data_IF_946054741725
#
_entry.id   IF_946054741725
#
_cell.length_a   1.000
_cell.length_b   1.000
_cell.length_c   1.000
_cell.angle_alpha   90.00
_cell.angle_beta   90.00
_cell.angle_gamma   90.00
#
_symmetry.space_group_name_H-M   'P 1'
#
loop_
_entity.id
_entity.type
_entity.pdbx_description
1 polymer ?
#
# COMPACT_ATOMS: atom_id res chain seq x y z
N UNK A 1 7.81 -5.38 -8.93
CA UNK A 1 7.40 -4.18 -8.87
C UNK A 1 8.00 -2.59 -8.62
N UNK A 2 8.08 -2.49 -6.93
CA UNK A 2 8.76 -1.25 -6.17
C UNK A 2 9.77 -1.10 -6.82
N UNK A 3 11.07 -2.10 -7.27
CA UNK A 3 12.28 -1.29 -7.34
C UNK A 3 11.92 -0.41 -9.00
N UNK A 4 11.16 -0.79 -10.07
CA UNK A 4 10.58 -0.01 -11.03
C UNK A 4 9.60 0.83 -11.19
N UNK A 5 8.68 0.70 -10.14
CA UNK A 5 7.68 1.30 -10.59
C UNK A 5 7.98 2.79 -8.97
N UNK A 6 8.27 2.53 -7.83
CA UNK A 6 8.73 3.26 -6.86
C UNK A 6 9.69 3.87 -7.09
N UNK A 7 10.64 3.57 -7.97
CA UNK A 7 12.26 4.37 -8.46
C UNK A 7 12.23 5.87 -8.10
N UNK A 8 11.33 6.39 -9.08
CA UNK A 8 11.46 8.12 -8.75
C UNK A 8 11.30 8.89 -7.43
N UNK A 9 10.04 7.79 -6.44
CA UNK A 9 9.69 8.87 -5.35
C UNK A 9 11.27 8.03 -4.32
N UNK A 10 11.61 6.80 -4.60
CA UNK A 10 12.93 6.81 -4.10
C UNK A 10 14.21 7.77 -4.14
N UNK A 11 14.80 7.96 -5.71
CA UNK A 11 15.33 8.84 -5.97
C UNK A 11 15.59 10.17 -5.38
N UNK A 12 14.01 10.50 -5.34
CA UNK A 12 13.77 11.99 -5.12
C UNK A 12 14.38 12.11 -3.90
N UNK A 13 14.04 11.55 -3.00
CA UNK A 13 14.05 11.18 -1.17
C UNK A 13 15.72 10.88 -0.56
N UNK A 14 16.01 9.98 -1.88
CA UNK A 14 17.19 9.60 -1.23
C UNK A 14 18.05 10.80 -2.01
N UNK A 15 18.11 11.41 -2.96
CA UNK A 15 19.15 12.37 -3.04
C UNK A 15 18.78 14.02 -2.65
N UNK A 16 17.27 14.16 -2.76
CA UNK A 16 17.11 15.10 -2.30
C UNK A 16 16.23 15.41 -0.87
N UNK A 17 16.16 14.62 -0.26
CA UNK A 17 15.35 14.57 1.14
C UNK A 17 13.71 14.36 0.89
N UNK A 18 13.25 13.74 1.78
CA UNK A 18 11.23 13.80 2.02
C UNK A 18 10.70 14.73 1.78
N UNK A 19 11.53 15.80 2.57
CA UNK A 19 10.81 17.76 2.06
C UNK A 19 10.60 17.70 0.65
N UNK A 20 11.54 17.71 -0.02
CA UNK A 20 11.14 17.78 -1.52
C UNK A 20 9.91 17.25 -2.37
N UNK A 21 9.33 16.20 -1.55
CA UNK A 21 8.07 15.09 -2.20
C UNK A 21 6.85 15.90 -2.49
N UNK A 22 6.64 17.05 -1.60
CA UNK A 22 5.40 17.58 -1.93
C UNK A 22 5.75 18.64 -2.78
N UNK A 23 7.04 19.32 -3.29
CA UNK A 23 7.05 19.87 -4.68
C UNK A 23 7.60 19.42 -6.20
N UNK A 24 7.68 17.83 -5.42
CA UNK A 24 8.23 16.73 -6.71
C UNK A 24 6.37 16.65 -7.47
N UNK A 25 5.53 16.57 -6.30
CA UNK A 25 3.96 15.87 -7.23
C UNK A 25 3.24 17.46 -7.52
N UNK A 26 3.56 18.30 -6.89
CA UNK A 26 2.59 19.50 -7.36
C UNK A 26 3.62 20.24 -9.10
N UNK A 27 5.13 19.63 -9.35
CA UNK A 27 5.42 19.64 -10.62
C UNK A 27 4.83 19.16 -11.94
N UNK A 28 4.44 17.41 -10.93
CA UNK A 28 4.30 16.49 -12.53
C UNK A 28 2.34 17.18 -12.39
N UNK A 29 1.97 17.27 -11.22
CA UNK A 29 0.40 17.83 -11.53
C UNK A 29 0.38 19.24 -12.56
N UNK A 30 1.22 20.00 -12.22
CA UNK A 30 1.21 21.06 -13.52
C UNK A 30 1.47 20.24 -14.80
N UNK A 31 2.55 19.75 -15.03
CA UNK A 31 2.96 19.02 -16.31
C UNK A 31 1.82 18.20 -16.80
N UNK A 32 0.95 17.74 -16.18
CA UNK A 32 -0.40 16.73 -16.61
C UNK A 32 -1.48 17.79 -16.92
N UNK A 33 -1.82 18.89 -16.28
CA UNK A 33 -2.82 19.98 -16.58
C UNK A 33 -2.52 20.69 -18.20
N UNK A 34 -0.52 20.70 -18.09
CA UNK A 34 -0.07 21.56 -19.25
C UNK A 34 -0.63 19.97 -20.51
N UNK A 35 -0.01 18.86 -20.49
CA UNK A 35 -0.62 17.75 -21.34
C UNK A 35 -1.95 17.94 -21.89
N UNK A 36 -2.83 17.72 -20.58
CA UNK A 36 -4.43 17.76 -21.26
C UNK A 36 -4.68 18.60 -21.68
N UNK A 37 -4.06 20.25 -21.73
CA UNK A 37 -4.58 21.05 -22.60
C UNK A 37 -4.21 20.93 -24.19
N UNK A 38 -2.90 20.27 -24.22
CA UNK A 38 -2.35 19.91 -25.59
C UNK A 38 -2.85 18.54 -25.92
N UNK A 39 -4.01 17.92 -25.25
CA UNK A 39 -4.10 16.72 -25.50
C UNK A 39 -3.93 15.49 -25.93
N UNK A 40 -2.74 15.81 -24.58
CA UNK A 40 -1.92 14.24 -24.72
C UNK A 40 -2.09 13.56 -23.53
N UNK A 41 -1.60 12.20 -23.72
CA UNK A 41 -2.59 11.22 -22.56
C UNK A 41 -2.38 11.37 -21.29
N UNK A 42 -3.66 11.18 -20.54
CA UNK A 42 -3.48 11.38 -18.89
C UNK A 42 -2.63 10.78 -18.59
N UNK A 43 -1.62 10.87 -17.17
CA UNK A 43 -0.33 10.66 -16.39
C UNK A 43 0.98 11.04 -17.27
N UNK A 44 0.86 11.93 -18.45
CA UNK A 44 2.05 11.88 -19.20
C UNK A 44 3.36 12.14 -18.03
N UNK A 45 3.27 12.97 -17.75
CA UNK A 45 4.38 13.41 -16.16
C UNK A 45 4.57 11.74 -15.84
N UNK A 46 3.82 10.56 -15.15
CA UNK A 46 3.84 9.56 -14.80
C UNK A 46 4.99 9.00 -15.83
N UNK A 47 4.45 9.09 -17.70
CA UNK A 47 4.86 7.72 -18.56
C UNK A 47 6.65 8.75 -18.58
N UNK A 48 6.13 9.78 -18.54
CA UNK A 48 7.67 10.77 -19.31
C UNK A 48 8.93 10.14 -17.58
N UNK A 49 8.24 10.78 -16.38
CA UNK A 49 9.24 10.33 -15.44
C UNK A 49 9.78 8.58 -15.80
N UNK A 50 8.82 7.58 -16.02
CA UNK A 50 9.14 6.41 -15.89
C UNK A 50 9.84 5.83 -16.95
N UNK A 51 9.70 6.60 -18.10
CA UNK A 51 10.66 6.42 -19.18
C UNK A 51 12.13 6.89 -18.77
N UNK A 52 12.33 8.14 -18.40
CA UNK A 52 13.64 8.38 -17.76
C UNK A 52 13.72 7.69 -16.50
N UNK A 53 13.64 6.99 -15.79
CA UNK A 53 14.03 6.30 -14.68
C UNK A 53 14.45 4.88 -14.92
N UNK A 54 13.56 4.21 -16.39
CA UNK A 54 13.87 2.78 -16.63
C UNK A 54 14.47 2.90 -17.24
N UNK A 55 15.32 4.43 -18.16
CA UNK A 55 16.88 3.65 -18.36
C UNK A 55 17.96 3.91 -17.41
N UNK A 56 17.68 4.15 -15.98
CA UNK A 56 18.44 3.97 -15.09
C UNK A 56 18.60 2.69 -14.55
N UNK A 57 20.14 2.73 -13.66
CA UNK A 57 20.85 1.19 -13.60
C UNK A 57 19.42 1.23 -12.03
N UNK A 58 19.68 -0.39 -11.37
CA UNK A 58 19.03 -0.60 -10.03
C UNK A 58 20.14 0.37 -9.23
N UNK A 59 18.63 0.74 -8.07
CA UNK A 59 18.94 2.06 -7.05
C UNK A 59 19.26 0.85 -5.79
N UNK A 60 19.10 -0.47 -6.13
CA UNK A 60 18.91 -1.21 -5.02
C UNK A 60 20.56 -1.52 -4.77
N UNK A 61 20.92 -1.70 -3.27
CA UNK A 61 22.21 -2.73 -3.14
C UNK A 61 22.03 -4.43 -3.79
N UNK A 62 23.77 -5.04 -4.09
CA UNK A 62 23.57 -6.18 -4.76
C UNK A 62 22.65 -6.88 -3.65
N UNK A 63 23.38 -7.23 -2.32
CA UNK A 63 22.77 -7.96 -1.52
C UNK A 63 21.35 -8.26 -1.47
N UNK A 64 20.38 -6.72 -1.22
CA UNK A 64 18.83 -7.09 -1.71
C UNK A 64 18.09 -7.57 -2.88
N UNK A 65 18.81 -7.40 -4.21
CA UNK A 65 18.90 -8.29 -5.14
C UNK A 65 19.05 -9.80 -5.19
N UNK A 66 20.13 -10.09 -4.49
CA UNK A 66 20.52 -11.42 -4.10
C UNK A 66 19.29 -12.09 -3.17
N UNK A 67 19.13 -11.48 -2.23
CA UNK A 67 18.10 -11.96 -1.63
C UNK A 67 16.70 -12.11 -2.12
N UNK A 68 16.47 -11.23 -3.09
CA UNK A 68 15.60 -11.23 -3.46
C UNK A 68 15.18 -12.32 -4.70
N UNK A 69 16.34 -13.12 -5.45
CA UNK A 69 16.37 -13.99 -6.22
C UNK A 69 16.50 -15.12 -5.49
N UNK A 70 16.51 -15.20 -4.15
CA UNK A 70 16.42 -16.35 -3.41
C UNK A 70 15.32 -16.83 -2.65
N UNK A 71 14.67 -15.55 -2.18
CA UNK A 71 13.54 -15.54 -1.00
C UNK A 71 12.39 -14.43 -1.64
N UNK A 72 10.84 -15.06 -1.47
CA UNK A 72 9.90 -14.86 -1.86
C UNK A 72 9.53 -13.42 -0.76
N UNK A 73 10.07 -13.54 0.48
CA UNK A 73 9.75 -13.07 1.65
C UNK A 73 10.39 -12.41 2.09
N UNK A 74 10.71 -10.68 2.22
CA UNK A 74 11.40 -10.28 3.27
C UNK A 74 10.87 -9.34 4.30
N UNK A 75 12.00 -9.36 5.41
CA UNK A 75 11.74 -8.91 6.29
C UNK A 75 12.59 -7.82 7.07
N UNK A 76 12.42 -6.49 7.09
CA UNK A 76 13.47 -5.62 7.20
C UNK A 76 13.33 -5.44 8.93
N UNK A 77 14.36 -5.90 9.51
CA UNK A 77 14.21 -6.50 11.11
C UNK A 77 15.17 -5.05 11.25
N UNK A 78 14.56 -3.94 11.85
CA UNK A 78 15.44 -2.80 12.74
C UNK A 78 15.12 -2.91 14.10
N UNK A 79 16.67 -3.31 14.82
CA UNK A 79 17.15 -3.39 16.30
C UNK A 79 17.89 -1.88 16.46
N UNK A 80 17.58 -2.12 17.58
CA UNK A 80 18.38 -0.78 18.45
C UNK A 80 18.85 -1.08 19.89
N UNK A 81 20.24 -0.69 20.60
CA UNK A 81 20.60 -0.82 21.79
C UNK A 81 20.85 -2.41 21.71
N UNK A 82 20.56 -2.70 22.82
CA UNK A 82 21.39 -4.18 23.69
C UNK A 82 20.00 -5.26 22.43
N UNK A 83 18.90 -4.63 22.08
CA UNK A 83 18.37 -5.59 21.41
C UNK A 83 19.28 -6.02 19.91
N UNK A 84 20.01 -5.13 19.58
CA UNK A 84 21.18 -5.19 18.04
C UNK A 84 21.36 -6.89 18.25
N UNK A 85 22.38 -7.21 18.97
CA UNK A 85 23.42 -7.98 19.63
C UNK A 85 22.36 -9.28 20.07
N UNK A 86 21.14 -9.22 20.72
CA UNK A 86 20.13 -10.24 20.91
C UNK A 86 19.84 -11.01 19.74
N UNK A 87 19.09 -9.97 18.79
CA UNK A 87 18.59 -10.35 17.47
C UNK A 87 19.82 -11.35 16.91
N UNK A 88 20.81 -10.54 16.70
CA UNK A 88 21.81 -11.15 15.85
C UNK A 88 22.26 -12.62 16.42
N UNK A 89 22.20 -12.97 17.80
CA UNK A 89 22.25 -13.82 18.41
C UNK A 89 21.29 -14.87 17.41
N UNK A 90 20.38 -14.63 17.83
CA UNK A 90 18.97 -15.60 17.84
C UNK A 90 19.12 -15.40 16.32
N UNK A 91 19.47 -15.06 15.39
CA UNK A 91 19.00 -15.40 13.99
C UNK A 91 20.30 -16.02 13.42
N UNK A 92 21.07 -16.18 13.85
CA UNK A 92 22.57 -16.66 13.98
C UNK A 92 22.09 -18.22 14.11
N UNK A 93 21.84 -18.36 15.21
CA UNK A 93 21.26 -19.83 15.89
C UNK A 93 20.44 -20.17 14.96
N UNK A 94 19.04 -19.74 15.06
CA UNK A 94 18.22 -20.17 13.73
C UNK A 94 19.06 -20.32 12.75
N UNK A 95 19.06 -19.32 11.98
CA UNK A 95 19.68 -19.80 10.46
C UNK A 95 20.68 -21.13 10.42
N UNK A 96 21.42 -20.85 11.33
CA UNK A 96 22.50 -21.99 11.44
C UNK A 96 21.87 -23.63 11.67
N UNK A 97 20.64 -23.47 12.52
CA UNK A 97 20.11 -24.85 12.66
C UNK A 97 18.82 -25.11 11.62
N UNK A 98 18.59 -23.68 10.86
CA UNK A 98 17.40 -24.17 9.74
C UNK A 98 17.81 -23.50 8.26
N UNK A 99 19.25 -24.09 7.83
CA UNK A 99 19.99 -23.04 6.67
C UNK A 99 18.82 -23.40 5.38
N UNK A 100 17.79 -24.71 5.45
CA UNK A 100 16.84 -24.13 4.45
C UNK A 100 15.71 -23.45 4.30
N UNK A 101 15.33 -22.78 5.19
CA UNK A 101 14.36 -22.13 5.90
C UNK A 101 14.44 -20.21 5.48
N UNK A 102 15.77 -19.64 4.92
CA UNK A 102 16.05 -18.71 4.89
C UNK A 102 17.39 -18.38 5.09
N UNK A 103 17.95 -17.03 4.96
CA UNK A 103 19.12 -16.43 5.86
C UNK A 103 18.78 -15.11 5.91
N UNK A 104 19.46 -14.27 6.79
CA UNK A 104 19.71 -12.64 7.04
C UNK A 104 20.98 -11.96 6.59
N UNK A 105 20.83 -11.28 6.50
CA UNK A 105 21.56 -10.07 6.06
C UNK A 105 21.83 -8.92 7.18
N UNK A 106 23.12 -8.33 7.58
CA UNK A 106 23.36 -7.64 8.64
C UNK A 106 23.55 -6.31 7.85
N UNK A 107 22.81 -5.59 7.87
CA UNK A 107 22.88 -4.64 6.60
C UNK A 107 23.78 -3.34 7.63
N UNK A 108 24.67 -2.63 7.17
CA UNK A 108 25.50 -1.34 7.72
C UNK A 108 24.18 -0.30 7.50
N UNK A 109 24.47 0.56 8.65
CA UNK A 109 23.83 2.23 8.25
C UNK A 109 23.33 2.35 7.11
N UNK A 110 23.61 2.50 5.99
CA UNK A 110 23.57 3.15 5.23
C UNK A 110 22.76 2.16 4.35
N UNK A 111 23.21 0.71 4.14
CA UNK A 111 22.31 -0.54 3.46
C UNK A 111 20.73 -0.31 4.08
N UNK A 112 20.88 -0.63 5.56
CA UNK A 112 19.53 -0.20 6.05
C UNK A 112 18.93 0.82 5.90
N UNK A 113 19.27 2.09 5.82
CA UNK A 113 18.41 3.03 5.41
C UNK A 113 17.79 2.84 3.67
N UNK A 114 18.60 2.46 3.17
CA UNK A 114 18.20 2.26 1.79
C UNK A 114 17.33 0.83 1.64
N UNK A 115 17.47 0.07 2.67
CA UNK A 115 16.42 -0.82 2.68
C UNK A 115 14.78 -0.10 3.04
N UNK A 116 14.92 0.02 3.96
CA UNK A 116 14.02 1.42 4.00
C UNK A 116 13.22 1.85 3.35
N UNK A 117 13.99 3.37 2.87
CA UNK A 117 13.46 3.43 1.64
C UNK A 117 12.77 2.83 0.32
N UNK A 118 13.37 2.08 0.23
CA UNK A 118 12.65 1.06 -0.82
C UNK A 118 11.39 0.37 -0.22
N UNK A 119 11.05 0.26 1.02
CA UNK A 119 9.42 -0.59 1.23
C UNK A 119 9.06 0.73 1.60
N UNK A 120 9.15 1.84 2.16
CA UNK A 120 8.64 3.32 1.15
C UNK A 120 7.63 3.20 0.59
N UNK A 121 9.05 3.43 -0.67
CA UNK A 121 8.41 3.33 -1.96
C UNK A 121 7.79 2.59 -2.60
N UNK A 122 7.30 1.34 -2.12
CA UNK A 122 6.76 0.37 -2.26
C UNK A 122 5.30 0.77 -2.45
N UNK A 123 4.48 1.91 -1.67
CA UNK A 123 3.15 2.20 -1.28
C UNK A 123 2.94 3.03 -3.14
N UNK A 124 3.95 3.84 -3.33
CA UNK A 124 3.77 4.66 -4.71
C UNK A 124 4.04 3.39 -5.96
N UNK A 125 5.22 2.63 -5.68
CA UNK A 125 4.68 1.45 -7.25
C UNK A 125 3.46 0.87 -7.61
N UNK A 126 2.50 0.59 -6.93
CA UNK A 126 1.30 0.34 -7.38
C UNK A 126 0.48 1.26 -8.67
N UNK A 127 0.55 2.42 -7.24
CA UNK A 127 -0.38 3.96 -7.94
C UNK A 127 0.37 3.73 -9.36
N UNK A 128 1.98 3.86 -9.34
CA UNK A 128 2.59 4.45 -10.47
C UNK A 128 2.17 3.33 -11.27
N UNK A 129 2.69 2.22 -11.34
CA UNK A 129 2.16 1.17 -12.16
C UNK A 129 0.83 1.60 -12.87
N UNK A 130 -0.41 1.72 -12.29
CA UNK A 130 -2.02 1.65 -12.53
C UNK A 130 -1.80 3.12 -13.70
N UNK A 131 -1.26 4.17 -13.34
CA UNK A 131 -1.09 5.20 -13.79
C UNK A 131 -0.18 5.43 -15.36
N UNK A 132 1.19 4.33 -15.39
CA UNK A 132 1.51 4.32 -16.89
C UNK A 132 0.55 3.82 -17.46
N UNK A 133 0.38 2.21 -17.13
CA UNK A 133 -0.51 1.24 -18.02
C UNK A 133 -2.23 1.09 -17.80
N UNK A 134 -2.73 2.07 -17.59
CA UNK A 134 -4.53 2.26 -17.27
C UNK A 134 -4.94 1.89 -18.38
N UNK A 135 -4.86 1.92 -19.59
CA UNK A 135 -5.57 1.58 -20.54
C UNK A 135 -5.47 0.01 -20.61
N UNK A 136 -4.43 -0.84 -19.61
CA UNK A 136 -4.38 -2.43 -19.89
C UNK A 136 -4.39 -3.18 -18.89
N UNK A 137 -4.99 -1.73 -17.59
CA UNK A 137 -5.07 -2.98 -16.55
C UNK A 137 -6.94 -2.13 -15.73
N UNK A 138 -7.68 -3.03 -15.11
CA UNK A 138 -8.20 -2.41 -14.17
C UNK A 138 -8.18 -1.47 -13.39
N UNK A 139 -9.16 -1.60 -12.03
CA UNK A 139 -8.82 -0.25 -11.63
C UNK A 139 -7.98 -0.86 -10.47
N UNK A 140 -7.27 0.21 -9.30
CA UNK A 140 -6.66 -0.32 -8.38
C UNK A 140 -7.13 -0.46 -7.00
N UNK A 141 -7.39 -1.66 -5.96
CA UNK A 141 -7.39 -1.46 -4.93
C UNK A 141 -6.66 -1.53 -3.82
N UNK A 142 -7.11 -0.91 -2.79
CA UNK A 142 -6.11 -1.13 -1.54
C UNK A 142 -6.59 -1.61 -0.37
N UNK A 143 -6.51 -2.38 0.53
CA UNK A 143 -6.76 -2.87 1.71
C UNK A 143 -5.91 -2.17 2.42
N UNK A 144 -6.08 -2.02 3.72
CA UNK A 144 -5.42 -2.12 4.77
C UNK A 144 -5.81 -2.28 6.20
N UNK A 145 -5.02 -3.77 6.11
CA UNK A 145 -5.91 -4.63 7.08
C UNK A 145 -5.08 -5.34 8.59
N UNK A 146 -5.75 -5.35 9.22
CA UNK A 146 -4.89 -6.10 11.11
C UNK A 146 -5.52 -7.35 11.33
N UNK A 147 -4.37 -8.15 11.07
CA UNK A 147 -5.25 -9.61 11.51
C UNK A 147 -5.25 -9.93 12.97
N UNK A 148 -5.49 -10.95 13.50
CA UNK A 148 -5.54 -11.40 14.61
C UNK A 148 -3.96 -11.57 15.00
N UNK A 149 -3.92 -10.94 16.36
CA UNK A 149 -2.42 -11.69 16.85
C UNK A 149 -2.00 -12.74 17.00
N UNK A 150 -3.37 -13.38 16.86
CA UNK A 150 -2.66 -14.89 17.20
C UNK A 150 -3.17 -15.88 15.79
N UNK A 151 -2.64 -14.84 14.79
CA UNK A 151 -3.52 -15.72 13.06
C UNK A 151 -1.65 -15.96 13.06
N UNK A 152 -1.89 -17.21 12.41
CA UNK A 152 -1.03 -18.21 12.12
C UNK A 152 -0.71 -18.02 10.55
N UNK A 153 -1.81 -18.02 9.34
CA UNK A 153 -1.46 -17.78 8.27
C UNK A 153 -1.79 -16.91 7.79
N UNK A 154 -1.00 -15.45 8.19
CA UNK A 154 -0.55 -14.40 7.52
C UNK A 154 -0.60 -13.88 6.34
N UNK A 155 0.27 -14.92 5.19
CA UNK A 155 0.15 -14.83 3.88
C UNK A 155 -1.26 -14.82 3.52
N UNK A 156 -1.53 -14.69 2.26
CA UNK A 156 -2.65 -14.80 1.69
C UNK A 156 -2.93 -15.52 0.46
N UNK A 157 -3.40 -16.41 0.60
CA UNK A 157 -4.09 -17.06 -0.31
C UNK A 157 -5.22 -17.34 -0.91
N UNK A 158 -5.67 -15.81 -1.80
CA UNK A 158 -6.93 -15.97 -2.25
C UNK A 158 -7.51 -17.33 -2.67
N UNK A 159 -9.11 -17.35 -2.40
CA UNK A 159 -9.99 -18.58 -3.21
C UNK A 159 -9.90 -18.06 -4.70
N UNK A 160 -9.80 -19.12 -5.75
CA UNK A 160 -9.52 -18.92 -7.49
C UNK A 160 -11.19 -18.01 -7.57
N UNK A 161 -12.09 -18.09 -6.78
CA UNK A 161 -13.14 -17.13 -7.48
C UNK A 161 -12.67 -15.90 -7.15
N UNK A 162 -11.86 -15.47 -6.43
CA UNK A 162 -11.44 -14.17 -6.64
C UNK A 162 -10.66 -13.66 -6.96
N UNK A 163 -8.63 -14.70 -6.96
CA UNK A 163 -7.81 -14.30 -7.48
C UNK A 163 -8.44 -14.56 -8.93
N UNK A 164 -9.07 -14.93 -9.52
CA UNK A 164 -9.29 -14.42 -11.12
C UNK A 164 -9.66 -13.30 -11.88
N UNK A 165 -9.89 -12.35 -10.92
CA UNK A 165 -10.40 -10.78 -11.31
C UNK A 165 -8.21 -10.30 -10.94
N UNK A 166 -7.26 -10.63 -10.40
CA UNK A 166 -6.48 -10.11 -9.75
C UNK A 166 -5.28 -10.04 -10.84
N UNK A 167 -4.58 -8.84 -11.53
CA UNK A 167 -3.30 -8.97 -12.83
C UNK A 167 -2.21 -9.16 -11.63
N UNK A 168 -2.33 -8.23 -10.62
CA UNK A 168 -0.93 -8.59 -10.09
C UNK A 168 -1.38 -7.98 -8.14
N UNK A 169 -1.02 -8.65 -7.59
CA UNK A 169 -0.94 -8.37 -5.80
C UNK A 169 0.50 -8.05 -5.05
N UNK A 170 0.27 -7.08 -4.56
CA UNK A 170 1.32 -5.95 -3.75
C UNK A 170 1.02 -6.68 -2.50
N UNK A 171 2.17 -6.90 -1.68
CA UNK A 171 1.78 -7.08 0.09
C UNK A 171 3.29 -6.30 0.51
N UNK A 172 3.08 -6.13 1.77
CA UNK A 172 3.70 -4.99 2.58
C UNK A 172 3.10 -4.71 3.54
N UNK A 173 3.56 -4.15 4.44
CA UNK A 173 2.95 -4.15 5.86
C UNK A 173 4.33 -4.19 6.84
N UNK A 174 3.54 -4.18 8.33
CA UNK A 174 4.12 -3.96 9.53
C UNK A 174 4.16 -4.53 10.03
N UNK A 175 5.10 -6.20 10.12
CA UNK A 175 4.87 -7.75 10.01
C UNK A 175 4.29 -7.85 11.54
N UNK A 176 5.17 -7.58 12.83
CA UNK A 176 5.19 -7.63 14.16
C UNK A 176 3.55 -7.10 14.61
N UNK A 177 3.40 -6.05 14.12
CA UNK A 177 2.00 -5.24 14.27
C UNK A 177 0.57 -6.30 13.74
N UNK A 178 1.32 -7.29 12.77
CA UNK A 178 0.00 -8.11 12.20
C UNK A 178 -0.83 -6.36 11.22
N UNK A 179 -0.09 -5.46 10.93
CA UNK A 179 -0.66 -5.00 9.66
C UNK A 179 -0.13 -4.89 8.76
N UNK A 180 -1.06 -4.92 7.25
CA UNK A 180 -0.86 -5.35 5.81
C UNK A 180 -1.19 -4.53 5.34
N UNK A 181 -0.97 -3.81 4.06
CA UNK A 181 -1.59 -2.94 3.38
C UNK A 181 -0.87 -4.19 1.93
N UNK A 182 -2.43 -4.65 1.12
CA UNK A 182 -2.31 -5.45 0.16
C UNK A 182 -3.03 -4.57 -1.01
N UNK A 183 -2.20 -4.52 -2.18
CA UNK A 183 -2.60 -3.44 -3.13
C UNK A 183 -3.14 -4.42 -4.60
N UNK A 184 -3.86 -4.54 -4.95
CA UNK A 184 -4.67 -5.13 -5.83
C UNK A 184 -5.14 -4.37 -7.15
N UNK A 185 -4.05 -4.64 -8.19
CA UNK A 185 -4.34 -4.10 -9.63
C UNK A 185 -5.30 -5.15 -10.51
N UNK A 186 -6.55 -5.21 -10.87
CA UNK A 186 -7.60 -5.67 -11.48
C UNK A 186 -7.47 -6.04 -12.84
N UNK A 187 -7.96 -7.30 -13.33
CA UNK A 187 -7.52 -7.36 -14.77
C UNK A 187 -8.64 -6.22 -15.58
N UNK A 188 -8.88 -6.12 -16.37
CA UNK A 188 -9.28 -5.04 -17.40
C UNK A 188 -10.73 -5.19 -17.41
N UNK A 189 -11.58 -4.43 -17.50
CA UNK A 189 -13.22 -4.55 -17.60
C UNK A 189 -13.95 -5.60 -16.20
N UNK A 190 -12.96 -5.50 -15.45
CA UNK A 190 -13.41 -6.32 -13.77
C UNK A 190 -14.13 -5.13 -12.96
N UNK A 191 -15.37 -5.31 -12.84
CA UNK A 191 -15.78 -5.00 -11.46
C UNK A 191 -15.58 -4.43 -10.25
N UNK A 192 -14.50 -3.25 -9.73
CA UNK A 192 -13.93 -3.32 -8.55
C UNK A 192 -14.60 -3.23 -7.44
N UNK A 193 -16.10 -3.03 -7.22
CA UNK A 193 -16.80 -2.72 -6.39
C UNK A 193 -17.30 -3.86 -5.86
N UNK A 194 -17.33 -4.77 -7.08
CA UNK A 194 -17.81 -6.55 -6.65
C UNK A 194 -16.97 -7.60 -6.13
N UNK A 195 -15.71 -6.88 -6.92
CA UNK A 195 -14.44 -7.55 -6.24
C UNK A 195 -13.99 -7.31 -4.59
N UNK A 196 -14.07 -5.81 -4.00
CA UNK A 196 -13.81 -5.30 -3.15
C UNK A 196 -14.98 -6.19 -1.93
N UNK A 197 -15.73 -6.11 -2.01
CA UNK A 197 -16.73 -6.69 -1.22
C UNK A 197 -16.58 -8.36 -1.11
N UNK A 198 -16.39 -9.19 -2.39
CA UNK A 198 -15.69 -10.46 -2.25
C UNK A 198 -14.24 -10.38 -0.90
N UNK A 199 -13.05 -9.31 -1.40
CA UNK A 199 -11.95 -8.90 -0.54
C UNK A 199 -12.32 -9.26 0.94
N UNK A 200 -13.29 -8.20 1.08
CA UNK A 200 -14.30 -7.95 2.67
C UNK A 200 -14.66 -8.79 3.15
N UNK A 201 -15.61 -9.31 2.77
CA UNK A 201 -16.34 -11.01 3.14
C UNK A 201 -15.32 -11.85 3.64
N UNK A 202 -13.97 -12.39 2.68
CA UNK A 202 -13.16 -13.02 2.65
C UNK A 202 -12.12 -12.52 4.26
N UNK A 203 -11.85 -11.56 4.79
CA UNK A 203 -11.38 -11.02 5.46
C UNK A 203 -12.01 -11.08 6.63
N UNK A 204 -13.01 -10.76 6.98
CA UNK A 204 -14.24 -10.38 7.83
C UNK A 204 -14.29 -12.45 8.19
N UNK A 205 -14.20 -13.06 7.31
CA UNK A 205 -14.22 -14.91 8.15
C UNK A 205 -12.96 -15.15 8.30
N UNK A 206 -11.62 -14.17 7.94
CA UNK A 206 -10.32 -14.73 8.70
C UNK A 206 -10.25 -13.50 10.06
N UNK A 207 -11.43 -13.18 10.49
CA UNK A 207 -11.75 -12.41 11.71
C UNK A 207 -10.42 -11.02 11.28
N UNK A 208 -9.93 -10.86 10.56
CA UNK A 208 -9.51 -9.24 10.21
C UNK A 208 -10.19 -8.17 10.53
N UNK A 209 -9.48 -6.84 10.88
CA UNK A 209 -9.99 -5.56 11.34
C UNK A 209 -9.22 -5.01 9.82
N UNK A 210 -10.16 -3.95 9.72
CA UNK A 210 -10.12 -2.67 8.98
C UNK A 210 -10.72 -1.49 8.73
N UNK A 211 -10.09 -0.68 8.48
CA UNK A 211 -8.95 -0.14 7.80
C UNK A 211 -7.78 -0.58 9.62
N UNK A 212 -6.35 -0.34 9.18
CA UNK A 212 -5.57 -0.76 10.27
C UNK A 212 -5.14 0.55 10.74
N UNK A 213 -4.65 1.18 10.14
CA UNK A 213 -3.71 2.71 10.17
C UNK A 213 -4.10 3.60 9.16
N UNK A 214 -4.83 3.51 7.95
CA UNK A 214 -5.08 4.51 7.03
C UNK A 214 -6.65 5.35 7.70
N UNK A 215 -7.24 4.81 8.56
CA UNK A 215 -8.33 5.41 9.22
C UNK A 215 -9.97 5.63 7.89
N UNK A 216 -10.75 5.49 8.06
CA UNK A 216 -11.90 5.03 7.15
C UNK A 216 -11.86 5.96 6.36
N UNK A 217 -11.60 6.93 5.61
CA UNK A 217 -11.81 7.85 4.83
C UNK A 217 -13.14 8.33 4.16
N UNK A 218 -13.53 7.97 2.75
CA UNK A 218 -14.60 7.66 2.40
C UNK A 218 -14.77 6.08 1.70
N UNK A 219 -13.93 5.27 2.34
CA UNK A 219 -13.58 3.95 1.29
C UNK A 219 -13.59 2.92 2.39
N UNK A 220 -14.19 3.21 3.60
CA UNK A 220 -15.23 2.09 4.45
C UNK A 220 -15.98 2.70 5.41
N UNK A 221 -16.23 2.10 5.70
CA UNK A 221 -18.02 2.26 6.38
C UNK A 221 -17.78 2.43 8.00
N UNK A 222 -17.48 3.82 8.38
CA UNK A 222 -17.46 3.48 9.78
C UNK A 222 -18.30 2.68 10.78
N UNK A 223 -17.56 2.12 11.52
CA UNK A 223 -18.51 1.49 12.58
C UNK A 223 -19.59 2.05 13.40
N UNK A 224 -19.97 1.46 14.21
CA UNK A 224 -21.04 2.47 14.86
C UNK A 224 -20.65 3.38 15.72
N UNK A 225 -19.24 2.49 16.75
CA UNK A 225 -18.83 3.53 17.88
C UNK A 225 -17.76 4.96 16.88
N UNK A 226 -17.24 4.62 15.86
CA UNK A 226 -16.18 5.60 15.53
C UNK A 226 -17.24 6.72 15.15
N UNK A 227 -18.64 6.09 13.92
CA UNK A 227 -19.94 7.29 13.97
C UNK A 227 -19.94 7.89 14.68
N UNK A 228 -20.56 7.71 16.05
CA UNK A 228 -20.88 8.08 17.21
C UNK A 228 -19.70 9.54 17.87
N UNK A 229 -18.66 8.55 17.93
CA UNK A 229 -17.71 9.42 17.95
C UNK A 229 -17.93 11.36 17.04
N UNK A 230 -17.30 10.63 16.23
CA UNK A 230 -17.29 11.79 14.63
C UNK A 230 -18.58 12.63 15.00
N UNK A 231 -19.73 12.31 15.74
CA UNK A 231 -21.25 12.62 15.66
C UNK A 231 -20.99 13.49 16.99
N UNK A 232 -19.98 13.15 18.12
CA UNK A 232 -19.99 13.87 19.30
C UNK A 232 -19.09 15.12 19.10
N UNK A 233 -17.84 14.75 18.01
CA UNK A 233 -16.71 16.28 18.11
C UNK A 233 -18.05 16.71 17.00
N UNK A 234 -18.58 16.26 15.90
CA UNK A 234 -19.06 17.72 15.16
C UNK A 234 -20.39 17.32 15.21
N UNK A 235 -20.94 17.86 15.60
CA UNK A 235 -22.35 18.17 16.32
C UNK A 235 -23.11 18.59 14.81
N UNK A 236 -22.51 19.47 13.79
CA UNK A 236 -23.13 20.09 12.80
C UNK A 236 -23.27 19.42 11.62
N UNK A 237 -22.08 18.57 11.47
CA UNK A 237 -21.09 17.85 10.23
C UNK A 237 -20.91 18.75 9.51
N UNK A 238 -19.75 19.72 9.89
CA UNK A 238 -19.06 20.76 9.13
C UNK A 238 -17.67 20.51 8.30
N UNK A 239 -17.00 19.88 9.55
CA UNK A 239 -15.59 19.43 9.56
C UNK A 239 -15.70 18.15 8.88
N UNK A 240 -14.62 18.27 7.82
CA UNK A 240 -15.19 16.50 6.49
C UNK A 240 -16.45 15.48 6.33
N UNK A 241 -17.69 16.29 6.20
CA UNK A 241 -18.60 15.49 6.40
C UNK A 241 -18.46 14.16 5.21
N UNK A 242 -19.17 13.45 5.62
CA UNK A 242 -19.66 12.04 5.27
C UNK A 242 -18.29 11.10 5.23
N UNK A 243 -17.69 10.86 6.28
CA UNK A 243 -16.26 10.17 6.35
C UNK A 243 -16.68 9.33 7.20
N UNK A 244 -15.92 7.91 6.35
CA UNK A 244 -17.00 6.37 6.68
C UNK A 244 -18.14 6.23 5.71
N UNK A 245 -18.17 6.82 5.09
CA UNK A 245 -19.55 7.10 4.37
C UNK A 245 -20.86 7.12 4.91
N UNK A 246 -20.65 7.89 6.30
CA UNK A 246 -21.89 8.18 6.73
C UNK A 246 -22.33 9.86 6.16
N UNK A 247 -23.58 10.47 6.15
CA UNK A 247 -24.14 11.45 5.68
C UNK A 247 -23.34 12.74 5.45
N UNK A 248 -23.40 13.30 4.23
CA UNK A 248 -22.67 14.73 4.07
C UNK A 248 -23.64 15.49 4.49
N UNK A 249 -24.68 15.49 4.93
CA UNK A 249 -26.12 16.98 5.22
C UNK A 249 -24.93 16.69 6.31
N UNK A 250 -25.50 18.62 6.81
CA UNK A 250 -25.62 19.36 7.86
C UNK A 250 -26.60 18.82 9.07
N UNK A 251 -26.27 18.85 10.25
CA UNK A 251 -26.60 18.77 11.17
C UNK A 251 -26.85 16.47 11.14
N UNK A 252 -26.33 15.89 10.85
CA UNK A 252 -26.35 14.52 10.34
C UNK A 252 -27.34 13.74 10.19
N UNK A 253 -28.09 14.73 9.24
CA UNK A 253 -29.50 14.16 8.64
C UNK A 253 -29.15 13.45 7.45
N UNK A 254 -30.14 12.71 7.74
CA UNK A 254 -30.48 11.11 7.13
C UNK A 254 -29.88 11.05 5.43
N UNK A 255 -29.34 10.94 4.92
CA UNK A 255 -29.72 10.88 3.73
C UNK A 255 -30.81 9.88 3.31
N UNK A 256 -31.92 10.24 2.73
CA UNK A 256 -33.37 10.22 2.81
C UNK A 256 -33.37 8.66 2.00
N UNK A 257 -33.81 7.84 2.98
CA UNK A 257 -34.07 5.74 2.56
C UNK A 257 -34.63 6.17 1.22
N UNK A 258 -34.03 5.94 0.09
CA UNK A 258 -34.59 5.19 -1.11
C UNK A 258 -35.79 4.15 -0.52
N UNK A 259 -36.96 4.55 -0.33
CA UNK A 259 -37.82 3.43 -0.02
C UNK A 259 -38.08 3.16 -1.37
N UNK A 260 -38.78 1.84 -1.41
CA UNK A 260 -38.60 0.68 -2.51
C UNK A 260 -39.49 1.40 -3.67
N UNK A 261 -38.32 1.15 -5.04
CA UNK A 261 -39.43 1.17 -6.15
C UNK A 261 -38.60 0.13 -7.26
N UNK A 262 -39.16 -0.87 -6.49
CA UNK A 262 -39.74 -2.12 -8.02
C UNK A 262 -38.46 -2.51 -9.00
#
# INVERSE_FOLDING_TARGET
MAERYGRDTYLVIDRLGSKHIPRFFRWKNTLDRWAAKLHLPAASSDRLIQCMTDALPSHLPAFMRDMHQKYEHHLILKMADGGVDEAAAYLDEYFSAHPERGAYYACNGAEGAQATLHRFAAAGAANRYHAVHGKQVGDLLALDIALRRNERDWFERLPPEIDQYIAHKLYYGHFFCHVMHQDYILKPGTDAAAVKHLLLDYLDGKGAEYPAEHNVGHLYHAKEALADFYRAQDPTNSLNPGIGKTTKKKHWAADGCGCGGH
#
